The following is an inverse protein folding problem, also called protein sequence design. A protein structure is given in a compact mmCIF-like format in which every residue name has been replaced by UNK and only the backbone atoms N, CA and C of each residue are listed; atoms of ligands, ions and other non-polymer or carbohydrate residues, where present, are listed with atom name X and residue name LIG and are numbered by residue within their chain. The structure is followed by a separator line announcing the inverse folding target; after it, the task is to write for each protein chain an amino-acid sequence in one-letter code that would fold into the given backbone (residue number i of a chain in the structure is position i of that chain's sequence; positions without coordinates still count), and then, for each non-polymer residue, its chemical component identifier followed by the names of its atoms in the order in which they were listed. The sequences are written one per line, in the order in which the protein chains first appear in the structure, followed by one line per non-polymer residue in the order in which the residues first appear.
data_IF_133294447662
#
_entry.id   IF_133294447662
#
_cell.length_a   1.000
_cell.length_b   1.000
_cell.length_c   1.000
_cell.angle_alpha   90.00
_cell.angle_beta   90.00
_cell.angle_gamma   90.00
#
_symmetry.space_group_name_H-M   'P 1'
#
loop_
_entity.id
_entity.type
_entity.pdbx_description
1 polymer ?
#
# COMPACT_ATOMS: atom_id res chain seq x y z
N UNK A 1 -7.34 -9.81 16.71
CA UNK A 1 -7.07 -10.29 15.25
C UNK A 1 -5.77 -10.05 15.07
N UNK A 2 -4.98 -10.99 14.56
CA UNK A 2 -3.91 -11.17 14.44
C UNK A 2 -2.78 -10.33 13.44
N UNK A 3 -1.82 -9.57 13.86
CA UNK A 3 -1.40 -9.05 13.56
C UNK A 3 -0.71 -9.04 11.68
N UNK A 4 -0.63 -9.96 11.43
CA UNK A 4 -0.38 -10.96 10.44
C UNK A 4 -1.40 -10.55 9.41
N UNK A 5 -2.64 -10.89 9.74
CA UNK A 5 -4.34 -10.71 9.28
C UNK A 5 -4.64 -9.16 8.56
N UNK A 6 -4.22 -8.07 9.71
CA UNK A 6 -4.40 -7.38 9.78
C UNK A 6 -3.43 -6.18 8.73
N UNK A 7 -1.79 -6.57 8.37
CA UNK A 7 -1.13 -6.65 7.39
C UNK A 7 -1.76 -7.16 5.80
N UNK A 8 -1.99 -8.34 5.93
CA UNK A 8 -2.78 -8.60 4.62
C UNK A 8 -3.71 -7.95 3.93
N UNK A 9 -4.39 -7.57 4.86
CA UNK A 9 -5.92 -6.58 4.66
C UNK A 9 -5.61 -5.38 4.04
N UNK A 10 -4.79 -5.02 5.10
CA UNK A 10 -4.07 -3.32 4.30
C UNK A 10 -3.47 -3.80 2.92
N UNK A 11 -2.51 -4.68 2.79
CA UNK A 11 -1.92 -5.23 1.78
C UNK A 11 -3.07 -5.26 0.58
N UNK A 12 -3.60 -5.68 0.87
CA UNK A 12 -5.04 -6.43 -0.58
C UNK A 12 -4.96 -4.15 -0.68
N UNK A 13 -5.69 -4.45 -0.13
CA UNK A 13 -6.55 -2.63 -0.10
C UNK A 13 -5.58 -1.53 -1.14
N UNK A 14 -4.26 -1.78 -0.74
CA UNK A 14 -3.33 -0.74 -1.13
C UNK A 14 -3.18 -1.23 -2.63
N UNK A 15 -3.06 -2.13 -2.96
CA UNK A 15 -3.18 -3.43 -4.36
C UNK A 15 -3.86 -2.99 -4.99
N UNK A 16 -5.24 -2.96 -4.14
CA UNK A 16 -6.42 -2.52 -5.16
C UNK A 16 -6.79 -1.11 -5.39
N UNK A 17 -6.28 -0.26 -4.86
CA UNK A 17 -6.14 1.04 -5.15
C UNK A 17 -5.57 1.28 -6.10
N UNK A 18 -3.96 1.11 -5.85
CA UNK A 18 -2.94 1.05 -6.93
C UNK A 18 -3.54 0.24 -8.21
N UNK A 19 -4.03 -0.31 -7.87
CA UNK A 19 -4.55 -1.37 -9.44
C UNK A 19 -6.18 -0.46 -10.04
N UNK A 20 -6.91 0.13 -9.41
CA UNK A 20 -8.02 0.93 -9.83
C UNK A 20 -7.36 1.93 -10.09
N UNK A 21 -6.34 2.62 -10.02
CA UNK A 21 -5.56 3.76 -10.86
C UNK A 21 -4.54 3.61 -11.62
N UNK A 22 -4.93 1.88 -12.44
CA UNK A 22 -4.16 1.67 -13.73
C UNK A 22 -2.72 1.68 -13.41
N UNK A 23 -1.63 1.28 -12.02
CA UNK A 23 -0.61 1.22 -12.12
C UNK A 23 0.13 0.04 -11.55
N UNK A 24 0.69 -0.29 -12.38
CA UNK A 24 1.86 -1.30 -11.99
C UNK A 24 2.59 -1.34 -10.45
N UNK A 25 3.22 -1.75 -10.12
CA UNK A 25 4.41 -1.67 -8.91
C UNK A 25 5.46 -1.15 -9.14
N UNK A 26 6.14 -1.23 -10.35
CA UNK A 26 7.05 -0.88 -10.68
C UNK A 26 6.52 1.05 -11.55
N UNK A 27 5.07 1.18 -11.86
CA UNK A 27 4.80 2.71 -12.11
C UNK A 27 4.44 3.04 -10.86
N UNK A 28 4.42 2.48 -9.78
CA UNK A 28 4.09 3.68 -8.64
C UNK A 28 5.10 3.80 -7.91
N UNK A 29 6.37 2.53 -7.91
CA UNK A 29 7.44 3.17 -7.41
C UNK A 29 8.20 4.50 -8.21
N UNK A 30 8.33 4.59 -9.40
CA UNK A 30 8.41 5.54 -10.36
C UNK A 30 7.94 6.51 -9.85
N UNK A 31 6.23 7.04 -9.53
CA UNK A 31 5.68 8.15 -9.07
C UNK A 31 6.35 8.51 -7.61
N UNK A 32 6.90 7.75 -7.02
CA UNK A 32 7.27 7.82 -5.51
C UNK A 32 8.70 8.57 -5.39
N UNK A 33 9.01 8.59 -7.09
CA UNK A 33 10.55 9.16 -7.19
C UNK A 33 11.86 8.26 -6.86
N UNK A 34 11.76 6.98 -6.73
CA UNK A 34 12.51 6.01 -6.66
C UNK A 34 13.17 5.94 -4.93
N UNK A 35 12.31 6.71 -3.95
CA UNK A 35 12.17 6.48 -2.75
C UNK A 35 11.83 4.92 -2.02
N UNK A 36 11.43 4.37 -3.03
CA UNK A 36 11.13 2.41 -2.89
C UNK A 36 11.43 1.84 -3.25
N UNK A 37 12.15 0.89 -2.42
CA UNK A 37 12.35 -0.42 -3.64
C UNK A 37 10.88 -1.00 -4.25
N UNK A 38 10.80 -1.39 -5.18
CA UNK A 38 9.70 -2.16 -6.27
C UNK A 38 9.51 -3.86 -4.69
N UNK A 39 10.64 -4.34 -4.55
CA UNK A 39 10.64 -5.23 -3.80
C UNK A 39 9.85 -4.89 -2.45
N UNK A 40 9.87 -3.52 -1.86
CA UNK A 40 9.18 -3.11 -0.94
C UNK A 40 7.43 -3.27 -1.07
N UNK A 41 7.20 -2.59 -2.10
CA UNK A 41 5.88 -2.58 -2.47
C UNK A 41 5.31 -3.83 -2.45
N UNK A 42 6.08 -4.63 -3.32
CA UNK A 42 5.64 -5.88 -3.18
C UNK A 42 5.27 -6.57 -1.71
N UNK A 43 6.19 -6.29 -0.87
CA UNK A 43 5.80 -7.15 0.25
C UNK A 43 4.75 -5.98 0.93
N UNK A 44 4.50 -4.77 1.07
CA UNK A 44 3.42 -4.26 1.41
C UNK A 44 2.17 -4.92 1.37
N UNK A 45 2.11 -4.87 -0.06
CA UNK A 45 0.93 -5.34 -0.65
C UNK A 45 0.70 -7.37 -0.02
N UNK A 46 1.61 -8.02 -0.15
CA UNK A 46 1.22 -9.07 0.22
C UNK A 46 1.53 -9.54 1.77
N UNK A 47 1.73 -8.05 2.79
CA UNK A 47 1.24 -8.43 4.03
C UNK A 47 2.80 -8.69 4.86
N UNK A 48 3.66 -8.79 4.12
CA UNK A 48 5.08 -9.06 4.40
C UNK A 48 6.08 -8.02 5.45
N UNK A 49 5.72 -7.19 5.36
CA UNK A 49 6.27 -5.91 6.06
C UNK A 49 5.05 -5.04 6.44
N UNK A 50 5.44 -4.43 7.81
CA UNK A 50 4.71 -3.46 8.49
C UNK A 50 5.43 -2.14 8.31
N UNK A 51 4.62 -1.34 7.06
CA UNK A 51 5.13 0.06 6.71
C UNK A 51 4.97 0.95 7.53
N UNK A 52 5.66 1.59 7.75
CA UNK A 52 5.61 3.42 8.72
C UNK A 52 4.28 3.98 8.37
N UNK A 53 3.94 4.76 8.55
CA UNK A 53 3.11 5.64 8.78
C UNK A 53 3.42 6.68 7.45
N UNK A 54 4.77 7.14 7.23
CA UNK A 54 5.77 8.03 6.36
C UNK A 54 5.28 7.18 5.00
N UNK A 55 5.94 5.67 5.16
CA UNK A 55 6.03 5.33 3.74
C UNK A 55 4.08 5.32 3.07
N UNK A 56 3.14 4.67 3.71
CA UNK A 56 1.84 4.72 3.41
C UNK A 56 1.42 6.31 3.03
N UNK A 57 1.75 7.33 3.52
CA UNK A 57 1.48 8.49 3.07
C UNK A 57 2.03 8.85 1.76
N UNK A 58 3.15 8.41 1.77
CA UNK A 58 4.08 8.62 0.25
C UNK A 58 3.23 7.73 -0.60
N UNK A 59 2.77 6.32 -0.66
CA UNK A 59 2.12 5.59 -1.56
C UNK A 59 1.21 6.47 -1.91
N UNK A 60 0.19 6.88 -0.95
CA UNK A 60 -1.30 7.31 -1.41
C UNK A 60 -0.83 8.98 -1.91
N UNK A 61 -0.20 9.67 -1.45
CA UNK A 61 0.31 10.44 -2.13
C UNK A 61 0.77 10.50 -3.61
N UNK A 62 1.17 9.39 -4.07
CA UNK A 62 1.92 9.08 -5.34
C UNK A 62 0.77 8.22 -6.10
N UNK A 63 -0.38 7.92 -5.85
CA UNK A 63 -1.56 7.04 -5.93
C UNK A 63 -2.57 8.62 -6.08
N UNK A 64 -2.42 9.82 -5.53
CA UNK A 64 -3.23 10.87 -5.69
C UNK A 64 -4.39 10.60 -4.77
N UNK A 65 -4.75 9.78 -3.82
CA UNK A 65 -5.49 9.49 -2.78
C UNK A 65 -5.01 9.68 -1.33
N UNK A 66 -6.12 10.11 -0.17
CA UNK A 66 -6.13 10.18 1.15
C UNK A 66 -5.10 9.28 1.65
N UNK A 67 -4.67 9.01 2.43
CA UNK A 67 -4.23 8.25 3.62
C UNK A 67 -5.44 7.36 4.36
N UNK A 68 -6.88 8.29 4.40
CA UNK A 68 -7.45 7.60 4.56
C UNK A 68 -8.45 6.99 3.92
N UNK A 69 -7.99 7.07 2.55
CA UNK A 69 -8.87 6.15 1.08
C UNK A 69 -8.03 5.17 1.30
N UNK A 70 -6.85 5.06 1.28
CA UNK A 70 -5.52 4.29 0.92
C UNK A 70 -5.82 3.09 2.03
N UNK A 71 -5.90 3.50 3.34
CA UNK A 71 -6.33 2.61 4.47
C UNK A 71 -7.63 2.07 4.92
N UNK A 72 -8.92 2.55 3.80
CA UNK A 72 -10.18 2.35 4.21
C UNK A 72 -10.40 1.28 4.33
N UNK A 73 -10.37 0.02 5.17
CA UNK A 73 -10.66 -1.31 5.61
C UNK A 73 -11.71 -2.04 6.36
N UNK A 74 -12.35 -2.83 6.42
CA UNK A 74 -13.52 -3.37 6.96
C UNK A 74 -12.51 -4.25 7.77
N UNK A 75 -12.79 -4.51 9.12
CA UNK A 75 -11.98 -5.86 9.84
C UNK A 75 -13.30 -6.67 10.47
N UNK A 76 -13.55 -7.87 10.21
CA UNK A 76 -14.42 -8.39 10.72
C UNK A 76 -13.99 -9.80 11.62
N UNK A 77 -14.40 -9.52 12.88
CA UNK A 77 -13.89 -10.46 14.02
C UNK A 77 -14.47 -11.66 13.22
#
# INVERSE_FOLDING_TARGET
LEKDKILKIIGRRIKQVRESKGFSQLELVGKMLGDIDPTNISRIESGRTNPTIYTLYRIAEALEVSLEELVSIEISN
#
